data_IF_301054356776
#
_entry.id   IF_301054356776
#
_cell.length_a   1.000
_cell.length_b   1.000
_cell.length_c   1.000
_cell.angle_alpha   90.00
_cell.angle_beta   90.00
_cell.angle_gamma   90.00
#
_symmetry.space_group_name_H-M   'P 1'
#
loop_
_entity.id
_entity.type
_entity.pdbx_description
1 polymer ?
#
# COMPACT_ATOMS: atom_id res chain seq x y z
N UNK A 1 7.09 13.43 26.05
CA UNK A 1 7.62 12.49 27.07
C UNK A 1 7.51 11.09 26.83
N UNK A 2 8.74 10.43 27.55
CA UNK A 2 8.68 8.82 27.38
C UNK A 2 7.41 8.37 27.82
N UNK A 3 7.13 7.22 27.43
CA UNK A 3 6.25 6.50 28.66
C UNK A 3 6.88 5.36 29.59
N UNK A 4 6.39 5.42 30.64
CA UNK A 4 7.10 4.82 31.29
C UNK A 4 7.20 3.45 31.20
N UNK A 5 7.64 2.21 31.42
CA UNK A 5 7.51 0.95 31.21
C UNK A 5 6.35 0.71 31.45
N UNK A 6 5.80 0.67 32.88
CA UNK A 6 4.90 0.74 33.83
C UNK A 6 3.50 1.15 33.04
N UNK A 7 3.23 1.70 32.46
CA UNK A 7 2.05 2.55 32.11
C UNK A 7 1.64 2.13 31.07
N UNK A 8 2.88 1.18 29.98
CA UNK A 8 2.63 0.99 28.86
C UNK A 8 2.03 -0.20 28.81
N UNK A 9 0.52 -0.27 28.21
CA UNK A 9 0.01 -1.77 28.00
C UNK A 9 0.77 -2.85 26.80
N UNK A 10 0.81 -3.65 26.82
CA UNK A 10 1.18 -4.93 26.30
C UNK A 10 0.32 -4.86 25.11
N UNK A 11 0.72 -4.86 23.92
CA UNK A 11 0.08 -5.49 22.53
C UNK A 11 0.09 -7.04 22.73
N UNK A 12 -1.09 -7.11 22.21
CA UNK A 12 -1.17 -8.96 21.54
C UNK A 12 -0.93 -8.97 20.12
N UNK A 13 -0.33 -10.35 19.96
CA UNK A 13 0.62 -10.20 18.57
C UNK A 13 -0.41 -9.95 17.63
N UNK A 14 -1.72 -9.97 17.41
CA UNK A 14 -2.94 -9.84 16.40
C UNK A 14 -2.50 -8.19 16.06
N UNK A 15 -2.42 -7.67 17.42
CA UNK A 15 -2.75 -5.96 17.06
C UNK A 15 -1.23 -5.54 16.74
N UNK A 16 0.10 -6.06 17.18
CA UNK A 16 1.58 -5.93 16.93
C UNK A 16 1.29 -5.74 15.28
N UNK A 17 0.83 -6.70 14.93
CA UNK A 17 1.25 -7.00 13.52
C UNK A 17 0.08 -6.34 12.79
N UNK A 18 -0.96 -6.16 12.99
CA UNK A 18 -1.77 -5.01 12.42
C UNK A 18 -1.62 -3.75 12.25
N UNK A 19 -0.81 -3.28 13.65
CA UNK A 19 -0.25 -2.18 13.27
C UNK A 19 1.11 -1.65 12.53
N UNK A 20 1.68 -3.10 11.95
CA UNK A 20 2.92 -3.11 11.22
C UNK A 20 2.32 -3.04 9.77
N UNK A 21 1.15 -3.33 9.51
CA UNK A 21 0.05 -3.52 8.37
C UNK A 21 -0.37 -2.12 7.87
N UNK A 22 -1.11 -1.04 8.98
CA UNK A 22 -1.09 -0.11 8.81
C UNK A 22 0.21 0.87 9.11
N UNK A 23 1.42 0.67 9.04
CA UNK A 23 2.70 1.10 9.06
C UNK A 23 3.18 1.04 7.54
N UNK A 24 2.93 -0.11 6.71
CA UNK A 24 3.06 -0.45 5.58
C UNK A 24 2.38 0.01 4.63
N UNK A 25 1.16 0.08 5.12
CA UNK A 25 0.05 0.76 3.78
C UNK A 25 0.66 2.69 3.96
N UNK A 26 0.57 3.26 5.00
CA UNK A 26 1.21 4.48 5.26
C UNK A 26 2.78 4.72 4.14
N UNK A 27 3.63 3.53 4.38
CA UNK A 27 4.75 3.73 3.61
C UNK A 27 4.27 4.09 2.08
N UNK A 28 3.46 2.83 1.19
CA UNK A 28 3.10 2.96 0.05
C UNK A 28 2.32 4.32 -0.25
N UNK A 29 1.73 4.94 0.79
CA UNK A 29 1.03 6.20 0.19
C UNK A 29 2.34 7.15 0.33
N UNK A 30 3.13 7.40 1.13
CA UNK A 30 4.52 8.30 1.43
C UNK A 30 5.28 8.03 -0.22
N UNK A 31 5.45 6.54 -0.59
CA UNK A 31 5.70 6.55 -1.73
C UNK A 31 5.14 7.16 -3.07
N UNK A 32 4.21 6.79 -3.47
CA UNK A 32 3.43 7.07 -4.15
C UNK A 32 3.34 8.82 -4.15
N UNK A 33 3.21 9.66 -3.21
CA UNK A 33 2.70 10.79 -3.09
C UNK A 33 4.54 11.31 -3.45
N UNK A 34 5.58 11.03 -3.52
CA UNK A 34 6.78 11.67 -3.57
C UNK A 34 7.07 11.02 -4.42
N UNK A 35 6.56 10.38 -5.93
CA UNK A 35 6.62 9.94 -6.85
C UNK A 35 5.47 11.29 -7.85
N UNK A 36 4.45 11.44 -7.04
CA UNK A 36 3.68 12.56 -7.55
C UNK A 36 4.38 13.93 -7.99
N UNK A 37 5.00 14.03 -6.53
CA UNK A 37 5.98 15.53 -6.87
C UNK A 37 6.96 15.48 -7.50
N UNK A 38 7.73 14.55 -7.49
CA UNK A 38 9.32 14.60 -7.86
C UNK A 38 9.63 13.90 -9.00
N UNK A 39 8.62 12.54 -9.27
CA UNK A 39 8.78 11.73 -10.87
C UNK A 39 9.37 10.26 -10.44
N UNK A 40 8.43 9.89 -10.90
CA UNK A 40 8.96 8.46 -10.90
C UNK A 40 10.29 8.01 -11.44
N UNK A 41 11.05 8.59 -12.03
CA UNK A 41 12.30 8.69 -12.16
C UNK A 41 13.54 9.63 -11.36
N UNK A 42 12.85 9.89 -10.61
CA UNK A 42 13.64 11.08 -9.59
C UNK A 42 14.12 9.55 -8.19
N UNK A 43 15.98 9.85 -8.00
CA UNK A 43 16.44 9.40 -7.33
C UNK A 43 16.68 10.55 -5.61
N UNK A 44 15.55 10.21 -5.07
CA UNK A 44 15.70 11.45 -4.03
C UNK A 44 17.47 11.25 -3.26
N UNK A 45 17.83 12.73 -2.69
CA UNK A 45 18.82 12.93 -1.87
C UNK A 45 19.48 11.61 -0.77
N UNK A 46 20.41 10.87 -0.71
CA UNK A 46 20.94 9.96 -0.24
C UNK A 46 20.29 8.56 -0.60
N UNK A 47 19.33 8.42 -1.66
CA UNK A 47 19.01 7.32 -1.71
C UNK A 47 19.65 6.41 -2.95
N UNK A 48 19.41 4.72 -3.21
CA UNK A 48 20.21 4.32 -4.52
C UNK A 48 18.93 3.95 -5.64
N UNK A 49 17.41 4.32 -5.38
CA UNK A 49 16.96 4.34 -6.39
C UNK A 49 15.54 4.93 -6.76
N UNK A 50 14.91 4.84 -7.26
CA UNK A 50 14.28 6.00 -7.79
C UNK A 50 12.93 5.75 -7.22
N UNK A 51 12.37 6.63 -7.25
CA UNK A 51 10.92 6.52 -6.68
C UNK A 51 10.01 5.44 -7.16
N UNK A 52 9.70 4.86 -8.41
CA UNK A 52 8.91 3.47 -8.90
C UNK A 52 9.53 2.35 -8.53
N UNK A 53 11.34 2.32 -8.25
CA UNK A 53 11.49 1.19 -7.42
C UNK A 53 11.15 0.83 -6.05
N UNK A 54 10.97 2.34 -5.31
CA UNK A 54 10.97 2.05 -3.71
C UNK A 54 9.49 1.91 -3.96
N UNK A 55 8.10 2.97 -4.39
CA UNK A 55 7.26 1.77 -4.53
C UNK A 55 7.17 0.44 -4.76
N UNK A 56 7.58 -0.10 -5.16
CA UNK A 56 7.55 -1.64 -5.63
C UNK A 56 8.21 -2.24 -4.12
N UNK A 57 9.14 -1.74 -3.61
CA UNK A 57 10.09 -1.96 -2.70
C UNK A 57 8.89 -2.28 -0.95
N UNK A 58 8.36 -1.43 -1.19
CA UNK A 58 6.74 -1.29 0.09
C UNK A 58 5.94 -1.69 -0.43
N UNK A 59 5.50 -1.76 -1.70
CA UNK A 59 4.62 -3.33 -2.13
C UNK A 59 4.84 -4.41 -1.29
N UNK A 60 6.15 -4.66 -1.98
CA UNK A 60 6.56 -6.25 -1.38
C UNK A 60 6.88 -6.49 0.33
N UNK A 61 7.20 -5.37 0.87
CA UNK A 61 7.27 -5.15 2.35
C UNK A 61 5.59 -5.44 2.63
N UNK A 62 4.76 -4.35 2.29
CA UNK A 62 2.97 -4.69 2.48
C UNK A 62 2.54 -6.29 2.24
N UNK A 63 3.02 -6.81 1.19
CA UNK A 63 2.45 -8.38 0.87
C UNK A 63 3.03 -9.60 1.72
N UNK A 64 4.41 -9.08 2.11
CA UNK A 64 4.89 -10.07 3.54
C UNK A 64 4.17 -9.88 4.60
N UNK A 65 3.86 -8.50 4.90
CA UNK A 65 3.08 -8.63 5.98
C UNK A 65 1.82 -8.78 5.94
N UNK A 66 1.19 -9.05 4.92
CA UNK A 66 -0.17 -9.85 4.82
C UNK A 66 0.01 -10.77 4.87
N UNK A 67 0.76 -12.23 4.50
CA UNK A 67 1.26 -12.80 4.25
C UNK A 67 1.43 -13.79 5.80
N UNK A 68 2.33 -12.88 6.18
CA UNK A 68 2.57 -13.09 8.05
C UNK A 68 0.92 -13.30 8.99
N UNK A 69 0.49 -12.45 8.73
CA UNK A 69 -0.84 -12.13 9.30
C UNK A 69 -2.06 -13.46 9.01
N UNK A 70 -1.74 -13.84 7.57
CA UNK A 70 -2.29 -15.46 7.27
C UNK A 70 -1.84 -16.38 7.59
N UNK A 71 -0.26 -16.60 7.90
CA UNK A 71 -0.06 -17.88 8.68
C UNK A 71 0.23 -17.48 10.22
N UNK A 72 0.09 -16.32 10.80
CA UNK A 72 -0.82 -16.67 11.95
C UNK A 72 -2.26 -16.86 12.32
N UNK A 73 -2.95 -17.05 11.37
CA UNK A 73 -3.72 -17.19 11.37
C UNK A 73 -4.92 -16.29 11.74
N UNK A 74 -4.26 -14.55 11.95
CA UNK A 74 -5.15 -13.77 12.13
C UNK A 74 -5.68 -13.18 11.26
N UNK A 75 -5.42 -13.25 10.05
CA UNK A 75 -6.27 -13.08 8.54
C UNK A 75 -6.67 -14.45 7.97
N UNK A 76 -7.64 -14.65 7.55
CA UNK A 76 -8.38 -15.91 6.56
C UNK A 76 -7.13 -15.30 5.56
N UNK A 77 -7.10 -16.84 4.70
CA UNK A 77 -6.62 -17.10 3.36
C UNK A 77 -8.00 -17.11 2.30
N UNK A 78 -7.17 -16.07 1.09
CA UNK A 78 -8.55 -16.21 0.28
C UNK A 78 -8.46 -17.07 -0.81
N UNK A 79 -9.39 -17.77 -1.16
CA UNK A 79 -9.20 -18.71 -2.34
C UNK A 79 -8.67 -17.75 -3.35
N UNK A 80 -8.24 -18.61 -4.85
CA UNK A 80 -7.69 -17.65 -5.74
C UNK A 80 -8.27 -17.39 -6.69
N UNK A 81 -9.93 -18.20 -6.83
CA UNK A 81 -10.59 -17.56 -7.40
C UNK A 81 -11.09 -16.36 -6.94
N UNK A 82 -11.59 -15.86 -5.79
CA UNK A 82 -11.98 -14.70 -4.79
C UNK A 82 -10.80 -13.69 -5.42
N UNK A 83 -9.50 -14.23 -4.99
CA UNK A 83 -8.58 -13.31 -5.68
C UNK A 83 -8.59 -12.46 -6.70
N UNK A 84 -9.30 -13.34 -7.98
CA UNK A 84 -9.67 -12.74 -9.44
C UNK A 84 -10.65 -12.06 -9.58
N UNK A 85 -11.72 -12.83 -8.73
CA UNK A 85 -13.05 -12.04 -9.07
C UNK A 85 -12.55 -10.25 -8.52
N UNK A 86 -11.96 -10.68 -7.41
CA UNK A 86 -12.22 -8.74 -7.01
C UNK A 86 -11.02 -8.36 -7.85
N UNK A 87 -10.06 -8.64 -7.92
CA UNK A 87 -9.33 -7.69 -8.70
C UNK A 87 -9.62 -7.53 -10.14
N UNK A 88 -10.76 -8.39 -10.66
CA UNK A 88 -11.32 -7.74 -12.04
C UNK A 88 -12.39 -6.75 -11.64
N UNK A 89 -13.35 -7.08 -10.75
CA UNK A 89 -14.25 -6.05 -10.23
C UNK A 89 -13.27 -4.43 -10.16
N UNK A 90 -12.26 -4.28 -9.20
CA UNK A 90 -11.87 -2.99 -8.63
C UNK A 90 -11.01 -2.64 -10.08
N UNK A 91 -10.79 -3.36 -10.68
CA UNK A 91 -10.38 -2.59 -12.35
C UNK A 91 -11.60 -2.35 -12.97
N UNK A 92 -12.36 -2.85 -12.91
CA UNK A 92 -13.74 -2.46 -13.57
C UNK A 92 -14.11 -1.08 -12.87
N UNK A 93 -14.22 -0.85 -11.55
CA UNK A 93 -14.18 0.21 -11.24
C UNK A 93 -13.58 1.51 -10.98
N UNK A 94 -12.59 1.21 -11.33
CA UNK A 94 -11.00 2.14 -11.52
C UNK A 94 -11.62 2.69 -12.56
N UNK A 95 -11.84 1.80 -14.12
CA UNK A 95 -11.69 2.35 -15.07
C UNK A 95 -12.83 3.18 -15.22
N UNK A 96 -14.18 2.89 -14.63
CA UNK A 96 -14.92 3.43 -14.69
C UNK A 96 -14.95 5.08 -14.01
N UNK A 97 -14.08 5.29 -12.94
CA UNK A 97 -14.15 6.30 -12.72
C UNK A 97 -12.84 7.13 -13.31
N UNK A 98 -11.88 6.43 -13.98
CA UNK A 98 -11.10 6.89 -14.87
C UNK A 98 -11.78 7.57 -15.55
N UNK A 99 -12.80 7.02 -16.72
CA UNK A 99 -13.77 7.73 -17.36
C UNK A 99 -14.84 8.64 -17.22
N UNK A 100 -15.11 8.48 -15.67
CA UNK A 100 -15.99 10.03 -15.48
C UNK A 100 -15.04 11.02 -15.20
N UNK A 101 -13.81 11.06 -14.50
CA UNK A 101 -12.42 12.65 -14.50
C UNK A 101 -12.11 12.59 -15.54
N UNK A 102 -12.14 12.22 -16.90
CA UNK A 102 -11.88 12.30 -18.35
C UNK A 102 -12.87 13.14 -18.60
N UNK A 103 -13.90 12.52 -18.46
CA UNK A 103 -15.44 13.47 -19.01
C UNK A 103 -15.42 14.99 -18.06
N UNK A 104 -15.16 14.98 -16.66
CA UNK A 104 -14.90 16.43 -16.04
C UNK A 104 -13.42 16.85 -16.34
N UNK A 105 -12.54 16.58 -17.28
CA UNK A 105 -11.75 17.35 -17.59
C UNK A 105 -10.68 17.41 -16.41
N UNK A 106 -10.62 16.20 -15.12
CA UNK A 106 -9.78 16.59 -14.15
C UNK A 106 -8.64 15.11 -14.75
N UNK A 107 -8.46 14.32 -16.02
CA UNK A 107 -7.75 13.09 -16.42
C UNK A 107 -7.32 13.93 -17.54
N UNK A 108 -6.14 13.76 -17.99
CA UNK A 108 -6.26 14.63 -19.28
C UNK A 108 -4.49 13.41 -19.73
N UNK A 109 -4.57 13.69 -21.44
CA UNK A 109 -3.41 12.79 -21.90
C UNK A 109 -3.71 11.31 -22.18
N UNK A 110 -2.93 11.00 -22.62
CA UNK A 110 -2.98 9.20 -22.86
C UNK A 110 -3.88 7.93 -21.91
N UNK A 111 -4.43 7.25 -22.58
CA UNK A 111 -5.24 6.23 -22.38
C UNK A 111 -4.57 5.06 -21.74
N UNK A 112 -2.69 5.35 -21.76
CA UNK A 112 -2.11 3.97 -21.61
C UNK A 112 -2.69 3.36 -20.10
#
# INVERSE_FOLDING_TARGET
MPMNRETQLPLSLADYLLSHLAQECAEVIVRATKAQHFGLDEIQPEQAHTNADRILHEWCDLLATMETLQEYGILPELPRDEYVRRKKEKRGKAALFRNYSRKLERLVGDES
#
